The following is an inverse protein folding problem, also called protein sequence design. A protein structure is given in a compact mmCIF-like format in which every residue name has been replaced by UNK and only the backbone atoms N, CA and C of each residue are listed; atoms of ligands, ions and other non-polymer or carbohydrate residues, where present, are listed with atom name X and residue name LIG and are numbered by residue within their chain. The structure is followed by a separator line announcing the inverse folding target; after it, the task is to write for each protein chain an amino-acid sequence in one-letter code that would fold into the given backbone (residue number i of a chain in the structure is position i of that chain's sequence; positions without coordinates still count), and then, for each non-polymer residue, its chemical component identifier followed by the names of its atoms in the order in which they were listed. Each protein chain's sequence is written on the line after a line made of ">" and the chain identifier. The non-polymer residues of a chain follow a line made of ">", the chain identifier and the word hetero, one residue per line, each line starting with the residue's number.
data_IF_637050356320
#
_entry.id   IF_637050356320
#
_cell.length_a   1.000
_cell.length_b   1.000
_cell.length_c   1.000
_cell.angle_alpha   90.00
_cell.angle_beta   90.00
_cell.angle_gamma   90.00
#
_symmetry.space_group_name_H-M   'P 1'
#
loop_
_entity.id
_entity.type
_entity.pdbx_description
1 polymer ?
#
# COMPACT_ATOMS: atom_id res chain seq x y z
N UNK A 1 -6.60 4.22 9.99
CA UNK A 1 -8.01 2.80 9.91
C UNK A 1 -7.20 2.11 11.55
N UNK A 2 -6.24 1.21 10.86
CA UNK A 2 -5.80 0.32 11.87
C UNK A 2 -5.43 0.65 13.16
N UNK A 3 -4.76 1.86 12.98
CA UNK A 3 -4.73 2.46 14.31
C UNK A 3 -6.21 2.54 15.40
N UNK A 4 -7.11 2.70 14.58
CA UNK A 4 -8.57 2.84 14.73
C UNK A 4 -9.37 1.51 15.15
N UNK A 5 -8.79 0.42 14.71
CA UNK A 5 -9.23 -0.83 15.45
C UNK A 5 -8.30 -1.14 16.07
N UNK A 6 -7.17 -0.86 16.27
CA UNK A 6 -6.80 -1.31 17.25
C UNK A 6 -7.47 -0.70 18.70
N UNK A 7 -7.52 0.38 18.82
CA UNK A 7 -8.26 0.60 20.21
C UNK A 7 -9.36 0.23 20.73
N UNK A 8 -10.19 -1.30 19.71
CA UNK A 8 -11.07 -2.22 19.94
C UNK A 8 -10.88 -2.95 20.92
N UNK A 9 -11.56 -3.46 22.24
CA UNK A 9 -11.48 -4.66 22.71
C UNK A 9 -11.03 -5.93 22.11
N UNK A 10 -11.84 -6.01 20.94
CA UNK A 10 -11.70 -7.20 20.21
C UNK A 10 -10.81 -7.74 19.61
N UNK A 11 -9.98 -6.85 19.30
CA UNK A 11 -9.23 -6.75 17.92
C UNK A 11 -7.80 -6.35 18.37
N UNK A 12 -7.59 -7.62 18.21
CA UNK A 12 -5.48 -7.42 18.03
C UNK A 12 -4.71 -6.93 16.78
N UNK A 13 -3.59 -5.77 17.04
CA UNK A 13 -2.89 -5.99 15.55
C UNK A 13 -1.77 -5.20 15.83
N UNK A 14 -0.74 -5.34 15.35
CA UNK A 14 1.12 -4.99 14.98
C UNK A 14 0.73 -4.27 14.37
N UNK A 15 2.83 -3.32 14.24
CA UNK A 15 3.54 -3.18 12.87
C UNK A 15 3.28 -4.16 12.07
N UNK A 16 3.33 -4.31 10.94
CA UNK A 16 3.40 -5.06 9.52
C UNK A 16 4.17 -6.48 9.62
N UNK A 17 3.37 -7.82 9.64
CA UNK A 17 4.24 -8.65 9.83
C UNK A 17 4.89 -8.86 8.95
N UNK A 18 4.16 -8.98 7.57
CA UNK A 18 4.67 -9.20 6.70
C UNK A 18 4.92 -10.31 6.20
N UNK A 19 4.89 -11.85 7.41
CA UNK A 19 5.33 -12.94 7.06
C UNK A 19 4.53 -13.90 5.87
N UNK A 20 3.55 -13.45 5.47
CA UNK A 20 2.46 -14.08 4.88
C UNK A 20 3.25 -13.71 3.17
N UNK A 21 3.40 -12.85 3.10
CA UNK A 21 4.50 -12.81 2.26
C UNK A 21 5.43 -13.58 1.78
N UNK A 22 6.56 -13.79 2.30
CA UNK A 22 7.24 -15.19 2.19
C UNK A 22 7.06 -16.08 2.33
N UNK A 23 5.68 -16.36 3.07
CA UNK A 23 5.02 -18.15 3.16
C UNK A 23 4.70 -18.55 1.39
N UNK A 24 3.67 -17.20 1.32
CA UNK A 24 3.23 -17.50 -0.02
C UNK A 24 3.81 -17.40 -1.25
N UNK A 25 4.68 -16.85 -1.30
CA UNK A 25 5.93 -16.59 -2.56
C UNK A 25 6.75 -17.92 -2.13
N UNK A 26 6.43 -18.85 -1.82
CA UNK A 26 7.04 -19.83 -1.38
C UNK A 26 7.10 -20.71 -2.96
N UNK A 27 5.54 -20.88 -3.36
CA UNK A 27 5.00 -21.23 -4.56
C UNK A 27 5.41 -20.74 -5.75
N UNK A 28 6.21 -19.49 -5.77
CA UNK A 28 6.31 -18.60 -6.87
C UNK A 28 8.14 -18.77 -7.42
N UNK A 29 8.44 -19.32 -8.49
CA UNK A 29 9.87 -19.29 -9.09
C UNK A 29 10.12 -17.58 -9.86
N UNK A 30 9.71 -16.81 -9.21
CA UNK A 30 9.95 -14.77 -9.94
C UNK A 30 9.71 -14.51 -8.35
N UNK A 31 10.01 -13.26 -8.72
CA UNK A 31 9.33 -11.81 -7.86
C UNK A 31 9.84 -11.68 -6.56
N UNK A 32 10.93 -12.58 -5.88
CA UNK A 32 11.94 -12.63 -5.25
C UNK A 32 13.14 -13.44 -5.49
N UNK A 33 14.19 -13.23 -4.08
CA UNK A 33 15.49 -13.29 -4.20
C UNK A 33 15.52 -13.84 -2.77
N UNK A 34 16.41 -15.13 -3.03
CA UNK A 34 17.10 -16.05 -1.61
C UNK A 34 18.51 -16.65 -2.27
N UNK A 35 19.51 -16.64 -0.90
CA UNK A 35 20.91 -16.98 -1.45
C UNK A 35 20.82 -18.38 -1.80
N UNK A 36 19.60 -19.26 -1.26
CA UNK A 36 19.53 -20.74 -1.92
C UNK A 36 18.74 -21.03 -2.98
N UNK A 37 18.79 -20.26 -4.14
CA UNK A 37 17.95 -20.47 -5.21
C UNK A 37 16.70 -20.40 -5.45
N UNK A 38 15.88 -19.84 -5.20
CA UNK A 38 14.44 -19.04 -4.64
C UNK A 38 13.81 -19.91 -5.86
N UNK A 39 14.24 -20.30 -7.04
CA UNK A 39 13.54 -20.70 -8.04
C UNK A 39 13.67 -22.12 -7.60
N UNK A 40 14.62 -22.50 -7.29
CA UNK A 40 14.84 -24.55 -7.58
C UNK A 40 14.04 -24.47 -6.10
N UNK A 41 14.17 -23.86 -5.12
CA UNK A 41 13.22 -24.34 -4.06
C UNK A 41 12.01 -24.13 -4.03
N UNK A 42 11.34 -23.45 -4.98
CA UNK A 42 9.88 -23.05 -5.34
C UNK A 42 9.44 -24.88 -6.49
N UNK A 43 10.39 -24.82 -7.50
CA UNK A 43 10.14 -26.20 -8.17
C UNK A 43 10.21 -27.72 -6.99
N UNK A 44 11.26 -27.17 -6.11
CA UNK A 44 11.55 -28.75 -5.40
C UNK A 44 10.23 -29.06 -4.83
N UNK A 45 9.75 -27.52 -4.19
CA UNK A 45 8.42 -27.75 -3.22
C UNK A 45 7.21 -28.40 -4.26
N UNK A 46 7.33 -27.51 -5.67
CA UNK A 46 6.26 -28.49 -6.43
C UNK A 46 6.21 -29.62 -6.67
N UNK A 47 7.29 -30.54 -6.61
CA UNK A 47 7.72 -31.47 -6.88
C UNK A 47 6.99 -32.60 -5.89
N UNK A 48 7.77 -31.84 -4.66
CA UNK A 48 6.87 -32.62 -3.11
C UNK A 48 5.36 -32.79 -2.86
N UNK A 49 5.00 -31.63 -2.88
CA UNK A 49 3.50 -30.98 -2.94
C UNK A 49 2.82 -32.17 -4.47
N UNK A 50 3.19 -32.26 -5.52
CA UNK A 50 2.64 -33.12 -6.46
C UNK A 50 2.80 -34.50 -5.93
N UNK A 51 3.77 -35.47 -5.24
CA UNK A 51 3.71 -36.46 -4.40
C UNK A 51 1.95 -36.48 -3.49
N UNK A 52 1.55 -35.58 -3.04
CA UNK A 52 0.28 -35.34 -1.85
C UNK A 52 -0.83 -35.42 -2.79
N UNK A 53 -1.65 -36.31 -2.35
CA UNK A 53 -3.31 -36.32 -3.16
C UNK A 53 -3.81 -35.31 -3.22
N UNK A 54 -3.60 -34.21 -2.05
CA UNK A 54 -4.30 -32.94 -2.43
C UNK A 54 -3.28 -31.65 -2.77
N UNK A 55 -1.80 -31.80 -3.03
CA UNK A 55 -1.38 -31.35 -3.73
C UNK A 55 -0.85 -30.18 -3.25
N UNK A 56 -0.92 -28.74 -3.80
CA UNK A 56 -0.57 -27.29 -3.30
C UNK A 56 -2.03 -27.25 -1.98
N UNK A 57 -3.11 -27.50 -2.41
CA UNK A 57 -3.76 -27.42 -1.20
C UNK A 57 -3.55 -28.01 0.44
N UNK A 58 -2.34 -28.75 0.10
CA UNK A 58 -1.76 -29.43 1.67
C UNK A 58 -0.65 -27.95 1.91
N UNK A 59 -0.63 -27.34 1.16
CA UNK A 59 0.64 -26.29 1.25
C UNK A 59 -0.35 -25.03 1.91
N UNK A 60 -1.51 -24.54 1.54
CA UNK A 60 -2.73 -23.79 1.75
C UNK A 60 -2.87 -23.80 3.28
N UNK A 61 -3.15 -25.35 3.51
CA UNK A 61 -4.13 -25.97 5.00
C UNK A 61 -2.88 -25.49 5.58
N UNK A 62 -1.27 -26.58 5.30
CA UNK A 62 -0.09 -26.23 6.40
C UNK A 62 -0.24 -24.64 6.55
N UNK A 63 0.20 -23.60 5.52
CA UNK A 63 0.52 -22.17 5.76
C UNK A 63 -0.83 -21.35 6.64
N UNK A 64 -2.47 -22.08 6.38
CA UNK A 64 -3.13 -21.39 7.63
C UNK A 64 -3.12 -22.12 9.40
N UNK A 65 -2.86 -23.33 9.17
CA UNK A 65 -2.39 -23.54 10.61
C UNK A 65 -1.25 -23.04 11.50
N UNK A 66 -0.26 -22.76 10.49
CA UNK A 66 1.24 -21.88 10.91
C UNK A 66 0.39 -20.39 11.49
N UNK A 67 0.12 -19.81 10.70
CA UNK A 67 -0.60 -18.67 10.47
C UNK A 67 -1.54 -17.97 12.14
N UNK A 68 -2.67 -18.79 11.73
CA UNK A 68 -3.68 -19.38 12.74
C UNK A 68 -2.43 -19.72 14.01
N UNK A 69 -1.87 -20.23 14.24
CA UNK A 69 -1.00 -20.60 15.46
C UNK A 69 -0.05 -19.13 16.10
N UNK A 70 0.04 -18.55 15.05
CA UNK A 70 0.94 -17.11 15.37
C UNK A 70 0.34 -16.00 16.06
N UNK A 71 -0.79 -15.88 14.89
CA UNK A 71 -1.92 -14.68 15.02
C UNK A 71 -2.52 -15.50 16.36
N UNK A 72 -3.42 -16.57 16.50
CA UNK A 72 -3.49 -16.93 17.57
C UNK A 72 -2.97 -17.13 19.25
N UNK A 73 -1.95 -17.26 18.80
CA UNK A 73 -0.64 -16.27 19.76
C UNK A 73 -0.80 -14.99 20.88
N UNK A 74 -0.75 -14.09 19.61
CA UNK A 74 -1.03 -12.51 20.04
C UNK A 74 -2.51 -12.18 19.78
N UNK A 75 -3.35 -12.91 20.11
CA UNK A 75 -4.73 -12.67 20.45
C UNK A 75 -4.94 -13.22 22.11
N UNK A 76 -4.21 -15.01 22.61
CA UNK A 76 -4.17 -15.26 23.68
C UNK A 76 -3.84 -14.72 24.39
N UNK A 77 -2.45 -13.89 24.39
CA UNK A 77 -1.39 -12.93 25.10
C UNK A 77 -1.94 -11.44 25.70
N UNK A 78 -2.97 -11.13 24.79
CA UNK A 78 -3.87 -9.66 25.08
C UNK A 78 -5.33 -10.20 24.69
N UNK A 79 -6.17 -11.30 25.25
CA UNK A 79 -7.75 -11.62 25.72
C UNK A 79 -8.14 -11.09 24.47
N UNK A 80 -7.67 -10.90 23.19
CA UNK A 80 -8.43 -10.45 22.15
C UNK A 80 -8.95 -11.15 20.85
N UNK A 81 -9.87 -11.20 20.17
CA UNK A 81 -10.30 -12.37 19.92
C UNK A 81 -10.22 -12.36 18.10
N UNK A 82 -10.12 -11.08 17.87
CA UNK A 82 -9.75 -10.75 15.90
C UNK A 82 -8.10 -10.67 15.92
N UNK A 83 -7.57 -10.93 15.35
CA UNK A 83 -6.45 -10.46 14.69
C UNK A 83 -6.38 -9.72 13.88
N UNK A 84 -5.99 -8.17 13.56
CA UNK A 84 -6.21 -7.35 12.27
C UNK A 84 -4.43 -7.77 11.83
N UNK A 85 -4.14 -8.15 10.67
CA UNK A 85 -3.02 -8.32 9.66
C UNK A 85 -3.32 -6.75 9.05
N UNK A 86 -2.35 -5.95 8.59
CA UNK A 86 -2.68 -5.10 7.88
C UNK A 86 -1.08 -4.56 6.89
N UNK A 87 -1.39 -4.89 5.63
CA UNK A 87 0.48 -5.30 5.15
C UNK A 87 0.11 -4.54 3.93
N UNK A 88 0.10 -3.49 3.36
CA UNK A 88 0.00 -2.88 1.85
C UNK A 88 -0.15 -3.89 1.18
N UNK A 89 1.10 -4.60 0.75
CA UNK A 89 1.53 -5.34 -0.31
C UNK A 89 0.97 -6.49 -0.27
N UNK A 90 0.09 -7.22 0.66
CA UNK A 90 -0.49 -8.03 0.30
C UNK A 90 -1.70 -8.21 -1.10
N UNK A 91 -1.80 -6.80 -1.56
CA UNK A 91 -2.62 -6.75 -2.83
C UNK A 91 -1.34 -7.86 -4.21
N UNK A 92 -0.26 -7.99 -3.60
CA UNK A 92 0.58 -9.33 -4.43
C UNK A 92 -0.08 -10.84 -4.39
N UNK A 93 -0.54 -11.12 -3.38
CA UNK A 93 -1.16 -12.44 -2.90
C UNK A 93 -2.44 -12.24 -2.42
N UNK A 94 -3.19 -11.63 -2.96
CA UNK A 94 -4.67 -11.28 -2.06
C UNK A 94 -5.93 -13.10 -2.74
N UNK A 95 -5.30 -13.00 -4.03
CA UNK A 95 -6.00 -14.61 -4.05
C UNK A 95 -5.78 -16.37 -3.16
N UNK A 96 -4.26 -15.99 -3.00
CA UNK A 96 -4.01 -16.92 -2.13
C UNK A 96 -4.27 -16.70 -0.67
N UNK A 97 -4.50 -15.67 -0.27
CA UNK A 97 -4.35 -15.27 1.23
C UNK A 97 -6.17 -15.72 1.11
N UNK A 98 -7.37 -15.07 0.44
CA UNK A 98 -8.38 -15.89 0.29
C UNK A 98 -8.41 -17.27 0.51
N UNK A 99 -7.78 -18.52 -0.52
CA UNK A 99 -7.29 -19.40 -0.54
C UNK A 99 -7.20 -20.39 0.87
N UNK A 100 -6.27 -19.08 1.58
CA UNK A 100 -5.89 -19.58 2.92
C UNK A 100 -6.86 -19.55 3.81
N UNK A 101 -7.34 -18.64 3.91
CA UNK A 101 -8.29 -18.34 4.53
C UNK A 101 -9.47 -17.53 4.01
N UNK A 102 -10.62 -18.79 4.16
CA UNK A 102 -11.70 -19.03 3.29
C UNK A 102 -12.72 -18.25 4.06
N UNK A 103 -12.71 -17.92 5.73
CA UNK A 103 -13.47 -17.39 6.90
C UNK A 103 -13.11 -15.78 7.37
N UNK A 104 -11.70 -15.19 6.73
CA UNK A 104 -11.31 -14.38 7.10
C UNK A 104 -12.44 -13.37 6.18
N UNK A 105 -12.20 -11.95 6.85
CA UNK A 105 -12.83 -10.58 6.38
C UNK A 105 -11.49 -10.08 6.01
N UNK A 106 -11.64 -9.85 3.90
CA UNK A 106 -10.77 -8.60 3.60
C UNK A 106 -11.49 -6.96 3.70
N UNK A 107 -10.34 -6.35 4.53
CA UNK A 107 -11.00 -5.05 4.45
C UNK A 107 -10.38 -4.41 3.19
N UNK A 108 -10.91 -3.70 1.94
CA UNK A 108 -10.05 -3.04 1.18
C UNK A 108 -10.39 -1.66 1.40
N UNK A 109 -8.95 -0.58 1.89
CA UNK A 109 -9.01 0.85 1.57
C UNK A 109 -8.79 1.25 0.40
N UNK A 110 -9.04 1.88 0.06
CA UNK A 110 -9.27 2.72 -1.33
C UNK A 110 -9.15 4.56 -1.26
N UNK A 111 -8.26 4.77 -1.48
CA UNK A 111 -8.44 6.38 -1.92
C UNK A 111 -7.88 7.03 -3.19
N UNK A 112 -8.34 8.24 -3.14
CA UNK A 112 -8.13 8.96 -4.74
C UNK A 112 -6.33 8.41 -5.06
N UNK A 113 -5.97 8.08 -5.98
CA UNK A 113 -4.86 7.78 -6.68
C UNK A 113 -4.04 8.99 -6.99
N UNK A 114 -4.58 9.94 -7.11
CA UNK A 114 -3.85 11.27 -7.39
C UNK A 114 -3.18 11.75 -6.07
N UNK A 115 -4.18 11.56 -5.03
CA UNK A 115 -3.81 11.82 -3.75
C UNK A 115 -2.87 11.02 -2.48
N UNK A 116 -2.89 9.64 -3.17
CA UNK A 116 -1.82 8.77 -3.43
C UNK A 116 -0.59 8.73 -3.85
N UNK A 117 -0.11 9.20 -4.96
CA UNK A 117 0.81 9.69 -5.95
C UNK A 117 1.62 10.98 -5.03
N UNK A 118 0.92 11.64 -5.03
CA UNK A 118 0.76 12.88 -3.95
C UNK A 118 1.60 12.34 -3.00
N UNK A 119 0.98 11.65 -1.82
CA UNK A 119 1.72 11.38 -1.05
C UNK A 119 2.82 10.89 -0.77
N UNK A 120 3.07 9.53 -1.63
CA UNK A 120 4.46 9.18 -1.82
C UNK A 120 5.32 10.08 -2.47
N UNK A 121 5.17 11.27 -3.58
CA UNK A 121 6.30 12.04 -3.81
C UNK A 121 6.89 13.11 -2.50
N UNK A 122 6.15 13.49 -1.38
CA UNK A 122 6.04 14.24 -0.36
C UNK A 122 6.85 13.31 0.78
N UNK A 123 6.47 12.43 1.14
CA UNK A 123 6.72 11.49 2.17
C UNK A 123 8.00 10.63 2.26
N UNK A 124 8.55 10.08 0.99
CA UNK A 124 9.57 8.96 0.75
C UNK A 124 10.71 9.65 -0.30
N UNK A 125 9.87 10.13 -1.62
CA UNK A 125 10.40 10.75 -2.58
C UNK A 125 11.54 11.56 -2.62
N UNK A 126 10.65 12.70 -2.36
CA UNK A 126 11.46 14.14 -1.81
C UNK A 126 12.67 14.48 -2.47
N UNK A 127 12.34 14.67 -3.92
CA UNK A 127 13.23 14.77 -5.04
C UNK A 127 14.06 13.85 -5.32
N UNK A 128 14.26 12.58 -4.86
CA UNK A 128 15.39 11.61 -5.04
C UNK A 128 14.35 10.25 -5.71
N UNK A 129 13.78 11.14 -7.47
CA UNK A 129 13.09 10.48 -7.69
C UNK A 129 13.28 8.90 -8.31
N UNK A 130 14.41 8.22 -7.99
CA UNK A 130 15.07 6.79 -8.05
C UNK A 130 13.76 6.04 -7.00
N UNK A 131 13.40 6.86 -5.93
CA UNK A 131 12.91 6.15 -4.55
C UNK A 131 11.51 5.50 -5.12
N UNK A 132 10.88 6.44 -6.28
CA UNK A 132 9.64 5.98 -7.14
C UNK A 132 9.62 4.45 -7.62
N UNK A 133 10.83 3.96 -7.68
CA UNK A 133 11.33 2.51 -7.98
C UNK A 133 10.42 1.59 -7.02
N UNK A 134 10.69 1.81 -5.84
CA UNK A 134 10.16 0.97 -4.54
C UNK A 134 8.44 1.13 -4.54
N UNK A 135 7.81 2.09 -5.59
CA UNK A 135 6.58 2.42 -5.40
C UNK A 135 5.63 2.12 -6.02
N UNK A 136 6.29 1.73 -7.53
CA UNK A 136 5.71 1.13 -8.58
C UNK A 136 4.59 0.39 -8.76
N UNK A 137 4.94 -0.91 -8.54
CA UNK A 137 3.87 -1.89 -8.14
C UNK A 137 2.98 -1.51 -7.38
N UNK A 138 3.28 -0.73 -6.42
CA UNK A 138 1.93 -0.12 -5.44
C UNK A 138 1.21 0.78 -6.36
N UNK A 139 1.41 1.58 -7.07
CA UNK A 139 1.04 2.63 -8.59
C UNK A 139 0.04 2.03 -9.26
N UNK A 140 0.94 1.11 -9.89
CA UNK A 140 0.83 0.45 -11.20
C UNK A 140 -0.09 -1.09 -11.62
N UNK A 141 0.13 -1.99 -10.45
CA UNK A 141 -0.05 -2.82 -9.87
C UNK A 141 -1.14 -3.07 -9.08
N UNK A 142 -0.84 -2.79 -7.72
CA UNK A 142 -1.87 -2.68 -7.16
C UNK A 142 -3.39 -2.06 -6.99
N UNK A 143 -3.86 -0.97 -7.88
CA UNK A 143 -5.21 -0.35 -8.11
C UNK A 143 -5.94 -1.82 -8.64
N UNK A 144 -5.30 -2.42 -9.75
CA UNK A 144 -6.21 -3.62 -10.24
C UNK A 144 -6.29 -4.60 -9.47
N UNK A 145 -4.78 -5.23 -8.88
CA UNK A 145 -5.41 -6.34 -7.86
C UNK A 145 -6.22 -5.54 -7.08
N UNK A 146 -6.42 -4.87 -6.58
CA UNK A 146 -7.49 -4.67 -5.40
C UNK A 146 -8.83 -4.97 -5.88
N UNK A 147 -9.01 -4.02 -7.22
CA UNK A 147 -10.35 -3.81 -7.82
C UNK A 147 -10.90 -5.13 -8.48
N UNK A 148 -9.70 -5.84 -9.22
CA UNK A 148 -10.11 -7.69 -9.42
C UNK A 148 -10.49 -8.53 -8.36
N UNK A 149 -10.09 -8.21 -7.17
CA UNK A 149 -10.07 -8.98 -5.64
C UNK A 149 -11.73 -8.32 -5.17
N UNK A 150 -11.86 -7.46 -5.20
CA UNK A 150 -12.95 -6.63 -4.79
C UNK A 150 -14.58 -6.80 -5.67
N UNK A 151 -14.17 -7.15 -7.18
CA UNK A 151 -14.83 -7.54 -8.01
C UNK A 151 -15.28 -8.86 -7.71
N UNK A 152 -14.29 -10.21 -7.76
CA UNK A 152 -14.24 -11.80 -7.74
C UNK A 152 -14.57 -11.70 -6.12
N UNK A 153 -14.65 -10.86 -4.97
CA UNK A 153 -15.28 -11.70 -3.52
C UNK A 153 -16.70 -11.47 -3.70
N UNK A 154 -16.63 -12.85 -2.82
CA UNK A 154 -18.10 -12.91 -2.18
C UNK A 154 -18.28 -12.44 -0.53
N UNK A 155 -19.16 -11.50 -0.21
CA UNK A 155 -19.72 -11.34 0.76
C UNK A 155 -18.48 -11.33 1.99
N UNK A 156 -17.28 -11.41 1.84
CA UNK A 156 -16.14 -11.59 2.98
C UNK A 156 -15.45 -10.22 2.66
N UNK A 157 -15.35 -9.56 1.44
CA UNK A 157 -14.53 -8.15 1.31
C UNK A 157 -15.50 -7.23 1.49
N UNK A 158 -15.11 -5.79 1.83
CA UNK A 158 -15.67 -4.59 2.34
C UNK A 158 -14.74 -3.68 1.54
N UNK A 159 -14.84 -2.63 1.27
CA UNK A 159 -14.42 -1.87 0.55
C UNK A 159 -14.51 -0.25 1.52
N UNK A 160 -13.78 0.72 2.06
CA UNK A 160 -13.87 1.55 2.93
C UNK A 160 -13.04 2.89 1.76
N UNK A 161 -13.42 3.82 1.45
CA UNK A 161 -12.92 5.17 1.08
C UNK A 161 -12.60 5.87 2.21
N UNK A 162 -11.16 6.11 2.04
CA UNK A 162 -10.59 7.14 2.86
C UNK A 162 -11.07 8.53 3.15
N UNK A 163 -11.85 8.54 2.04
CA UNK A 163 -12.17 10.02 1.88
C UNK A 163 -13.70 9.93 2.90
N UNK A 164 -14.45 9.05 3.03
CA UNK A 164 -15.58 8.65 3.44
C UNK A 164 -15.15 8.13 5.35
N UNK A 165 -14.16 7.53 5.30
CA UNK A 165 -13.18 7.53 6.45
C UNK A 165 -12.82 8.99 7.42
N UNK A 166 -12.17 9.89 7.04
CA UNK A 166 -11.89 10.94 6.98
C UNK A 166 -13.11 12.16 7.71
N UNK A 167 -13.76 12.22 6.62
CA UNK A 167 -15.18 13.47 6.63
C UNK A 167 -16.22 12.41 7.11
N UNK A 168 -16.31 11.76 6.95
CA UNK A 168 -17.83 10.82 8.10
C UNK A 168 -17.50 9.58 9.19
N UNK A 169 -16.71 9.65 10.14
CA UNK A 169 -15.67 8.56 10.78
C UNK A 169 -16.55 8.22 11.78
N UNK A 170 -17.70 8.79 12.08
CA UNK A 170 -18.51 7.16 13.34
C UNK A 170 -19.45 6.56 12.11
N UNK A 171 -20.14 7.21 11.63
CA UNK A 171 -20.66 6.26 10.49
C UNK A 171 -19.62 5.35 9.76
N UNK A 172 -18.83 5.64 9.09
CA UNK A 172 -18.22 4.20 8.22
C UNK A 172 -17.21 3.57 9.73
N UNK A 173 -16.91 4.17 10.49
CA UNK A 173 -16.25 2.98 11.74
C UNK A 173 -18.04 2.12 12.40
N UNK A 174 -18.37 3.12 12.75
CA UNK A 174 -19.87 2.12 13.17
C UNK A 174 -20.36 1.10 12.14
N UNK A 175 -20.58 1.85 10.84
CA UNK A 175 -20.66 0.38 10.11
C UNK A 175 -19.47 -0.79 9.90
N UNK A 176 -18.07 -0.49 9.71
CA UNK A 176 -17.10 -1.17 9.57
C UNK A 176 -17.51 -2.22 10.95
N UNK A 177 -17.59 -1.61 12.21
CA UNK A 177 -17.70 -2.47 13.15
C UNK A 177 -18.80 -3.75 13.19
N UNK A 178 -20.24 -3.17 12.83
CA UNK A 178 -21.00 -4.19 12.44
C UNK A 178 -20.72 -4.83 11.40
N UNK A 179 -20.30 -5.19 10.63
CA UNK A 179 -19.56 -5.74 9.83
C UNK A 179 -18.45 -6.56 9.70
N UNK A 180 -17.73 -6.55 10.94
CA UNK A 180 -16.82 -7.01 11.73
C UNK A 180 -17.26 -7.74 12.92
N UNK A 181 -18.45 -7.75 13.56
CA UNK A 181 -19.59 -8.40 14.18
C UNK A 181 -18.96 -8.18 15.50
N UNK A 182 -18.15 -6.85 15.77
CA UNK A 182 -17.63 -5.90 17.11
C UNK A 182 -18.54 -4.99 17.39
N UNK A 183 -18.31 -4.87 18.67
CA UNK A 183 -18.88 -3.38 19.32
C UNK A 183 -18.41 -2.50 19.06
N UNK A 184 -19.49 -1.60 18.45
CA UNK A 184 -18.87 0.17 18.17
C UNK A 184 -18.34 0.75 19.56
N UNK A 185 -17.40 1.48 19.58
CA UNK A 185 -16.82 2.49 20.87
C UNK A 185 -16.88 3.93 20.15
N UNK A 186 -17.04 4.69 20.55
CA UNK A 186 -16.73 6.32 19.85
C UNK A 186 -15.44 6.45 20.35
N UNK A 187 -14.81 5.88 21.05
CA UNK A 187 -13.61 5.95 21.61
C UNK A 187 -12.48 5.62 20.67
N UNK A 188 -13.18 4.85 19.87
CA UNK A 188 -12.18 4.19 18.70
C UNK A 188 -11.60 5.32 17.74
N UNK A 189 -12.32 6.87 17.66
CA UNK A 189 -11.87 7.70 16.84
C UNK A 189 -11.00 8.25 17.44
N UNK A 190 -10.93 8.41 18.81
CA UNK A 190 -10.09 8.74 19.60
C UNK A 190 -8.56 8.14 19.42
N UNK A 191 -8.12 7.50 18.35
CA UNK A 191 -7.11 6.34 18.02
C UNK A 191 -5.61 7.07 18.71
N UNK A 192 -5.50 8.34 18.66
CA UNK A 192 -4.26 9.29 19.13
C UNK A 192 -4.35 8.72 21.06
N UNK A 193 -5.03 8.48 21.87
CA UNK A 193 -5.41 8.05 23.21
C UNK A 193 -5.05 6.50 23.17
N UNK A 194 -4.67 5.67 22.08
CA UNK A 194 -4.46 4.08 22.12
C UNK A 194 -3.39 3.95 22.09
N UNK A 195 -2.43 3.08 22.47
CA UNK A 195 -1.16 2.37 22.58
C UNK A 195 -1.45 2.18 20.97
N UNK A 196 -0.07 2.54 20.49
CA UNK A 196 0.33 1.98 19.13
C UNK A 196 0.51 0.55 18.41
N UNK A 197 -0.16 0.33 17.72
CA UNK A 197 0.65 -1.35 16.87
C UNK A 197 2.41 -1.46 17.08
N UNK A 198 2.78 -2.33 18.31
CA UNK A 198 4.15 -2.41 18.01
C UNK A 198 5.08 -2.87 16.86
N UNK A 199 6.10 -2.27 17.02
CA UNK A 199 6.98 -2.68 15.72
C UNK A 199 7.55 -1.68 15.10
N UNK A 200 8.68 -1.83 13.66
CA UNK A 200 9.42 -1.02 13.38
C UNK A 200 8.26 -0.41 12.07
N UNK A 201 7.54 -1.22 11.31
CA UNK A 201 6.90 -0.44 10.24
C UNK A 201 5.37 -0.14 10.44
N UNK A 202 4.90 0.76 9.73
CA UNK A 202 3.56 1.27 9.78
C UNK A 202 3.82 2.24 9.08
N UNK A 203 2.88 3.60 9.44
CA UNK A 203 2.36 5.01 9.00
C UNK A 203 3.33 5.84 9.81
N UNK A 204 4.29 6.51 9.55
CA UNK A 204 5.41 7.18 9.88
C UNK A 204 4.67 8.80 10.31
N UNK A 205 3.70 9.21 9.42
CA UNK A 205 3.34 10.47 9.03
C UNK A 205 2.31 10.93 9.61
N UNK A 206 1.20 9.74 9.23
CA UNK A 206 -0.17 10.73 9.41
C UNK A 206 -0.55 10.64 11.13
N UNK A 207 -0.32 9.19 11.80
CA UNK A 207 -0.53 8.82 12.86
C UNK A 207 0.22 9.38 14.28
N UNK A 208 1.12 10.25 13.85
CA UNK A 208 1.60 11.39 14.94
C UNK A 208 1.11 12.61 14.51
N UNK A 209 0.24 13.06 13.33
CA UNK A 209 0.04 14.85 13.30
C UNK A 209 -1.45 14.68 14.04
N UNK A 210 -1.81 13.34 14.09
CA UNK A 210 -3.32 13.39 14.33
C UNK A 210 -4.02 12.86 15.00
N UNK A 211 -4.60 12.96 16.43
CA UNK A 211 -5.56 12.58 17.69
C UNK A 211 -7.07 11.29 16.96
N UNK A 212 -7.07 12.24 16.33
CA UNK A 212 -8.83 11.68 15.51
C UNK A 212 -8.28 11.53 13.86
N UNK A 213 -9.44 11.06 13.47
CA UNK A 213 -9.70 11.19 11.78
C UNK A 213 -9.93 12.57 11.25
N UNK A 214 -8.49 13.14 10.34
CA UNK A 214 -8.63 14.43 9.77
C UNK A 214 -8.48 14.66 8.50
N UNK A 215 -9.62 15.51 7.94
CA UNK A 215 -9.76 15.89 6.53
C UNK A 215 -8.89 16.63 5.83
N UNK A 216 -7.87 17.22 6.76
CA UNK A 216 -6.57 17.98 6.12
C UNK A 216 -5.91 17.60 4.83
N UNK A 217 -5.80 16.15 4.73
CA UNK A 217 -4.75 16.23 3.74
C UNK A 217 -5.59 15.58 2.65
N UNK A 218 -7.11 15.57 2.15
CA UNK A 218 -8.44 15.14 1.31
C UNK A 218 -7.61 16.18 0.05
N UNK A 219 -7.24 17.42 -0.01
CA UNK A 219 -6.94 18.40 -1.10
C UNK A 219 -5.97 18.72 -1.36
N UNK A 220 -4.78 18.22 -0.24
CA UNK A 220 -3.45 18.43 -0.10
C UNK A 220 -2.86 18.13 -2.00
N UNK A 221 -3.28 17.18 -2.58
CA UNK A 221 -2.64 16.77 -4.06
C UNK A 221 -2.95 18.31 -5.06
N UNK A 222 -3.90 19.07 -4.79
CA UNK A 222 -4.73 19.66 -5.39
C UNK A 222 -3.24 21.04 -5.14
N UNK A 223 -3.30 21.44 -4.27
CA UNK A 223 -1.98 22.06 -3.24
C UNK A 223 -0.78 22.13 -4.38
N UNK A 224 -0.19 20.76 -4.23
CA UNK A 224 0.61 20.57 -4.51
C UNK A 224 1.09 20.07 -6.02
N UNK A 225 -0.27 19.97 -6.99
CA UNK A 225 -0.09 19.94 -8.43
C UNK A 225 0.21 21.43 -8.99
N UNK A 226 0.35 22.74 -7.71
CA UNK A 226 0.70 23.88 -8.44
C UNK A 226 1.98 24.07 -9.01
N UNK A 227 2.89 22.86 -8.43
CA UNK A 227 4.23 22.79 -8.91
C UNK A 227 3.89 21.99 -10.05
N UNK A 228 4.33 22.49 -11.57
CA UNK A 228 4.66 22.26 -13.01
C UNK A 228 4.90 20.40 -13.16
N UNK A 229 6.05 20.05 -12.52
CA UNK A 229 6.42 18.86 -12.27
C UNK A 229 5.27 17.96 -11.80
N UNK A 230 5.09 18.41 -10.55
CA UNK A 230 4.14 17.48 -9.95
C UNK A 230 2.59 17.54 -10.12
N UNK A 231 2.47 18.45 -11.11
CA UNK A 231 1.04 18.19 -12.27
C UNK A 231 1.33 17.77 -12.54
N UNK A 232 2.31 16.91 -13.81
CA UNK A 232 2.80 16.62 -14.70
C UNK A 232 2.25 14.79 -14.75
N UNK A 233 3.24 14.38 -13.29
CA UNK A 233 2.90 13.55 -12.70
C UNK A 233 1.57 12.67 -12.29
N UNK A 234 1.38 13.50 -11.78
CA UNK A 234 -0.36 13.50 -11.58
C UNK A 234 -1.22 12.94 -12.62
N UNK A 235 -1.35 14.22 -13.70
CA UNK A 235 -1.61 13.67 -14.44
C UNK A 235 -1.41 12.41 -15.45
N UNK A 236 0.12 12.43 -15.94
CA UNK A 236 0.24 11.22 -16.43
C UNK A 236 -0.65 9.77 -15.70
N UNK A 237 -0.21 9.87 -14.29
CA UNK A 237 -1.46 8.81 -13.66
C UNK A 237 -1.85 8.47 -13.81
N UNK A 238 -2.95 9.44 -13.97
CA UNK A 238 -4.41 9.38 -13.89
C UNK A 238 -4.45 9.11 -15.34
N UNK A 239 -3.72 9.37 -16.54
CA UNK A 239 -4.10 9.11 -17.23
C UNK A 239 -3.60 7.12 -17.67
N UNK A 240 -2.40 7.06 -16.73
CA UNK A 240 -1.46 5.72 -16.85
C UNK A 240 -3.11 4.62 -16.25
N UNK A 241 -3.34 4.99 -15.36
CA UNK A 241 -4.63 4.17 -14.90
C UNK A 241 -5.95 4.05 -15.89
N UNK A 242 -6.48 5.43 -16.46
CA UNK A 242 -7.38 5.38 -17.25
C UNK A 242 -8.55 5.30 -16.64
N UNK A 243 -9.83 5.48 -17.32
CA UNK A 243 -11.08 5.63 -17.06
C UNK A 243 -11.73 4.58 -16.69
N UNK A 244 -11.73 3.31 -17.11
CA UNK A 244 -12.17 2.29 -16.79
C UNK A 244 -11.50 1.75 -14.93
N UNK A 245 -10.08 1.82 -15.11
CA UNK A 245 -9.28 1.37 -13.44
C UNK A 245 -9.97 2.33 -12.79
N UNK A 246 -9.87 3.71 -13.00
CA UNK A 246 -10.57 5.13 -11.84
C UNK A 246 -11.98 4.77 -11.60
N UNK A 247 -12.66 4.59 -12.45
CA UNK A 247 -14.14 4.18 -12.14
C UNK A 247 -14.30 2.76 -11.28
N UNK A 248 -13.78 1.67 -11.85
CA UNK A 248 -13.25 0.71 -10.73
C UNK A 248 -13.00 0.67 -9.38
N UNK A 249 -11.93 1.74 -9.32
CA UNK A 249 -11.81 2.24 -8.18
C UNK A 249 -12.89 2.70 -7.06
N UNK A 250 -13.73 3.40 -8.05
CA UNK A 250 -15.19 4.13 -7.04
C UNK A 250 -14.92 5.66 -7.42
N UNK A 251 -13.52 6.32 -8.30
CA UNK A 251 -13.64 7.50 -9.14
C UNK A 251 -13.72 8.12 -10.11
N UNK A 252 -14.92 9.26 -10.28
CA UNK A 252 -14.80 9.85 -11.53
C UNK A 252 -13.57 10.27 -12.46
N UNK A 253 -13.38 9.48 -13.48
CA UNK A 253 -12.40 10.47 -13.97
C UNK A 253 -12.14 11.45 -14.55
N UNK A 254 -13.36 12.08 -15.17
CA UNK A 254 -13.76 13.18 -15.75
C UNK A 254 -13.58 14.68 -14.67
N UNK A 255 -14.39 14.34 -13.63
CA UNK A 255 -13.94 15.19 -11.81
C UNK A 255 -12.75 15.13 -11.87
N UNK A 256 -12.16 14.28 -11.74
CA UNK A 256 -10.31 14.45 -11.75
C UNK A 256 -9.43 15.01 -12.23
N UNK A 257 -9.59 15.25 -13.91
CA UNK A 257 -9.20 15.47 -14.44
C UNK A 257 -9.24 17.23 -14.66
N UNK A 258 -10.82 17.44 -14.51
CA UNK A 258 -11.43 18.68 -14.34
C UNK A 258 -10.93 18.97 -13.21
N UNK A 259 -10.77 18.80 -11.68
CA UNK A 259 -9.88 19.35 -10.51
C UNK A 259 -8.47 19.75 -11.02
N UNK A 260 -7.75 18.63 -11.60
CA UNK A 260 -6.33 18.99 -12.25
C UNK A 260 -6.39 20.39 -13.20
N UNK A 261 -7.48 20.29 -14.30
CA UNK A 261 -7.54 21.34 -14.65
C UNK A 261 -7.26 22.72 -14.35
N UNK A 262 -8.29 22.82 -13.18
CA UNK A 262 -8.56 24.14 -12.14
C UNK A 262 -7.00 24.43 -11.43
N UNK A 263 -6.19 23.87 -11.40
CA UNK A 263 -5.08 24.12 -10.55
C UNK A 263 -4.22 25.39 -11.14
N UNK A 264 -3.99 26.34 -10.17
CA UNK A 264 -3.14 27.16 -10.97
C UNK A 264 -2.01 26.88 -10.62
N UNK A 265 -1.05 26.77 -11.88
CA UNK A 265 0.09 26.18 -11.49
C UNK A 265 1.35 27.57 -11.08
N UNK A 266 2.00 27.40 -10.81
CA UNK A 266 3.48 27.71 -10.21
C UNK A 266 4.39 27.90 -11.71
N UNK A 267 5.07 29.45 -11.99
CA UNK A 267 6.06 29.35 -12.99
C UNK A 267 7.11 27.91 -12.42
N UNK A 268 7.84 27.45 -13.73
CA UNK A 268 8.29 26.42 -13.48
C UNK A 268 8.60 25.55 -14.92
N UNK A 269 9.20 24.24 -14.84
CA UNK A 269 9.76 23.52 -15.70
C UNK A 269 9.54 21.92 -15.16
N UNK A 270 9.14 20.96 -16.20
CA UNK A 270 9.22 19.81 -16.32
C UNK A 270 10.09 19.01 -16.28
N UNK A 271 10.88 18.58 -15.67
CA UNK A 271 12.29 17.89 -15.50
C UNK A 271 12.52 16.73 -15.82
N UNK A 272 11.83 16.05 -15.33
CA UNK A 272 11.25 14.60 -15.50
C UNK A 272 9.85 14.02 -16.04
N UNK A 273 10.04 12.95 -17.09
CA UNK A 273 8.24 12.52 -17.68
C UNK A 273 8.41 11.11 -16.77
N UNK A 274 7.05 11.03 -16.71
CA UNK A 274 6.42 9.60 -15.98
C UNK A 274 7.15 8.93 -16.58
N UNK A 275 6.83 7.88 -18.34
CA UNK A 275 7.50 7.28 -18.76
C UNK A 275 8.92 6.66 -18.15
N UNK A 276 9.58 8.06 -18.11
CA UNK A 276 11.42 7.72 -17.22
C UNK A 276 11.11 7.07 -16.21
N UNK A 277 9.84 7.59 -15.22
CA UNK A 277 10.18 7.01 -13.97
C UNK A 277 9.32 5.60 -13.74
N UNK A 278 8.66 5.26 -14.52
CA UNK A 278 8.04 4.45 -14.85
C UNK A 278 9.07 3.34 -15.29
N UNK A 279 9.99 3.08 -16.24
CA UNK A 279 10.89 2.16 -16.64
C UNK A 279 11.34 0.99 -15.76
N UNK A 280 11.26 -0.13 -16.31
CA UNK A 280 11.52 -1.22 -15.29
C UNK A 280 12.94 -1.14 -14.91
N UNK A 281 14.00 -1.43 -16.20
CA UNK A 281 15.13 -1.72 -16.26
C UNK A 281 16.11 0.14 -16.62
N UNK A 282 16.35 0.80 -15.62
CA UNK A 282 16.59 1.87 -16.01
C UNK A 282 18.35 1.62 -15.99
N UNK A 283 18.80 1.98 -16.94
CA UNK A 283 20.44 2.03 -16.80
C UNK A 283 20.90 3.14 -16.12
N UNK A 284 22.33 3.18 -15.43
CA UNK A 284 23.32 3.81 -15.03
C UNK A 284 23.18 4.95 -15.22
N UNK A 285 22.95 5.45 -16.46
CA UNK A 285 23.08 6.80 -16.85
C UNK A 285 21.64 7.13 -16.93
N UNK A 286 20.62 6.17 -17.10
CA UNK A 286 19.22 6.66 -16.92
C UNK A 286 19.02 7.31 -15.41
N UNK A 287 19.40 6.67 -14.22
CA UNK A 287 19.39 6.75 -12.49
C UNK A 287 20.30 7.90 -12.73
N UNK A 288 21.25 8.11 -13.20
CA UNK A 288 22.07 9.43 -12.96
C UNK A 288 21.40 10.79 -13.08
N UNK A 289 20.95 10.87 -14.16
CA UNK A 289 20.21 11.81 -15.13
C UNK A 289 18.85 12.00 -13.84
N UNK A 290 18.13 11.36 -13.47
CA UNK A 290 17.23 11.44 -12.51
C UNK A 290 18.26 11.90 -11.33
N UNK A 291 19.25 11.22 -10.91
CA UNK A 291 19.23 11.78 -9.56
C UNK A 291 19.66 13.66 -9.96
N UNK A 292 20.38 13.79 -11.28
CA UNK A 292 20.68 15.32 -11.38
C UNK A 292 19.31 16.51 -11.91
N UNK A 293 18.14 15.82 -12.17
CA UNK A 293 17.00 16.60 -12.66
C UNK A 293 16.54 17.01 -10.75
N UNK A 294 16.57 15.71 -9.94
CA UNK A 294 16.10 16.51 -8.69
C UNK A 294 16.80 17.31 -7.55
N UNK A 295 18.69 17.02 -7.86
CA UNK A 295 19.57 17.72 -7.27
C UNK A 295 18.78 19.19 -8.02
N UNK A 296 19.20 19.65 -8.87
CA UNK A 296 18.78 20.76 -9.52
C UNK A 296 17.51 21.81 -9.16
N UNK A 297 16.44 20.87 -9.06
CA UNK A 297 15.22 21.74 -8.66
C UNK A 297 15.18 21.62 -7.25
N UNK A 298 15.59 20.87 -6.55
CA UNK A 298 15.78 21.09 -4.92
C UNK A 298 16.85 22.29 -4.41
N UNK A 299 17.42 22.03 -5.31
CA UNK A 299 18.84 23.32 -5.00
C UNK A 299 19.35 22.47 -3.76
N UNK A 300 20.12 21.31 -3.87
CA UNK A 300 20.74 20.62 -2.71
C UNK A 300 21.69 19.70 -3.37
N UNK A 301 22.92 20.45 -3.46
CA UNK A 301 24.20 19.80 -4.08
C UNK A 301 25.02 18.79 -3.18
N UNK A 302 24.47 18.71 -2.16
CA UNK A 302 25.31 18.16 -1.06
C UNK A 302 24.60 16.72 -1.11
N UNK A 303 23.44 16.73 -1.29
CA UNK A 303 22.68 15.79 -1.32
C UNK A 303 22.54 14.98 -2.79
N UNK A 304 22.45 15.92 -3.96
CA UNK A 304 22.54 14.90 -5.10
C UNK A 304 24.55 14.55 -5.39
N UNK A 305 25.36 14.93 -4.73
CA UNK A 305 26.57 14.27 -4.64
C UNK A 305 26.60 13.45 -3.67
N UNK A 306 25.64 12.77 -2.40
CA UNK A 306 25.88 11.67 -2.12
C UNK A 306 24.97 10.59 -2.38
N UNK A 307 23.78 11.20 -3.40
CA UNK A 307 23.49 10.13 -4.50
C UNK A 307 23.75 9.55 -5.44
N UNK A 308 25.26 10.55 -5.88
CA UNK A 308 25.71 10.27 -7.01
C UNK A 308 26.59 8.88 -6.68
N UNK A 309 27.70 9.46 -4.92
CA UNK A 309 28.19 8.44 -4.81
C UNK A 309 27.53 6.76 -4.44
N UNK A 310 25.97 6.66 -3.98
CA UNK A 310 25.60 5.85 -3.80
C UNK A 310 25.66 4.78 -4.92
N UNK A 311 25.08 5.50 -5.93
CA UNK A 311 24.68 5.05 -7.23
C UNK A 311 26.00 4.07 -8.19
N UNK A 312 27.33 4.96 -7.58
CA UNK A 312 28.52 4.47 -8.15
C UNK A 312 29.39 3.64 -7.19
N UNK A 313 28.62 2.95 -5.89
CA UNK A 313 29.70 1.99 -5.02
C UNK A 313 28.61 0.97 -4.67
N UNK A 314 27.33 1.09 -5.42
CA UNK A 314 26.54 0.12 -5.64
C UNK A 314 25.58 -0.48 -4.13
N UNK A 315 25.39 0.44 -3.36
CA UNK A 315 25.01 0.36 -2.19
C UNK A 315 23.87 1.46 -2.25
#
# INVERSE_FOLDING_TARGET
>A
MQTILAGSEAVHTTAEPWFMLHTLYALRETGHTADYDATVAARALQDFLGTLAKGEETFYQATRSMALELYGQACRETGKQLFLDKTPRYYKILPELAQTFPQARFLILLRNPAAVLSSILHTWVKGDWNRLDYFRDDLLVAPRSLTEFVTESTGQTRVIYYESLVLKPDITIRSLCEWLEIPYQPELLEYGQHPRPRGRYGDPTGVEKHQRPSADSLNTWLDHASDPQIHHLLSSYLDTLGPEQLAAMGYDSAQLVNEMAGVIRQPGKVTVQWEHLMKDDKSAAERLRLIVSGGRRERRPLETARQIARLLVGR
#
